data_IF_861075257014
#
_entry.id   IF_861075257014
#
_cell.length_a   1.000
_cell.length_b   1.000
_cell.length_c   1.000
_cell.angle_alpha   90.00
_cell.angle_beta   90.00
_cell.angle_gamma   90.00
#
_symmetry.space_group_name_H-M   'P 1'
#
loop_
_entity.id
_entity.type
_entity.pdbx_description
1 polymer ?
#
# COMPACT_ATOMS: atom_id res chain seq x y z
N UNK A 1 4.71 -12.32 -9.86
CA UNK A 1 3.39 -12.53 -9.92
C UNK A 1 3.28 -10.91 -9.43
N UNK A 2 2.25 -10.10 -10.25
CA UNK A 2 1.86 -8.94 -10.01
C UNK A 2 0.85 -9.08 -8.91
N UNK A 3 -0.08 -9.87 -8.66
CA UNK A 3 -0.49 -9.69 -7.69
C UNK A 3 0.00 -10.00 -5.97
N UNK A 4 1.33 -10.49 -6.00
CA UNK A 4 2.37 -10.46 -4.69
C UNK A 4 2.35 -8.57 -4.33
N UNK A 5 2.25 -7.89 -5.28
CA UNK A 5 2.45 -6.23 -4.89
C UNK A 5 1.63 -5.96 -4.30
N UNK A 6 0.54 -6.09 -4.87
CA UNK A 6 -0.80 -5.23 -4.09
C UNK A 6 -0.49 -6.13 -2.67
N UNK A 7 -0.26 -7.48 -2.40
CA UNK A 7 -0.51 -8.17 -1.46
C UNK A 7 0.80 -7.08 -0.22
N UNK A 8 1.74 -7.40 -0.76
CA UNK A 8 2.64 -6.32 -0.10
C UNK A 8 2.49 -4.88 0.55
N UNK A 9 1.87 -3.92 -0.64
CA UNK A 9 1.36 -2.87 -0.28
C UNK A 9 0.12 -2.56 0.79
N UNK A 10 -0.59 -4.05 0.96
CA UNK A 10 -1.97 -4.00 2.29
C UNK A 10 -1.28 -4.01 3.53
N UNK A 11 -0.26 -5.01 3.16
CA UNK A 11 0.83 -5.15 4.45
C UNK A 11 1.42 -4.26 5.10
N UNK A 12 1.78 -3.41 4.27
CA UNK A 12 3.07 -2.12 4.70
C UNK A 12 1.65 -1.03 5.08
N UNK A 13 -0.09 -1.04 4.47
CA UNK A 13 -0.88 -0.08 4.69
C UNK A 13 -1.22 -0.49 6.80
N UNK A 14 -1.55 -1.99 6.50
CA UNK A 14 -1.49 -2.77 7.97
C UNK A 14 -0.36 -2.23 8.86
N UNK A 15 0.80 -2.40 9.03
CA UNK A 15 1.96 -1.92 9.37
C UNK A 15 2.04 -0.31 10.36
N UNK A 16 1.85 0.19 8.96
CA UNK A 16 1.82 1.87 9.17
C UNK A 16 0.78 2.04 10.15
N UNK A 17 -0.85 1.05 9.95
CA UNK A 17 -1.44 1.59 11.46
C UNK A 17 -1.66 1.28 12.22
N UNK A 18 -0.68 0.20 12.89
CA UNK A 18 -0.28 -0.75 13.91
C UNK A 18 0.92 0.60 14.17
N UNK A 19 1.63 0.86 13.81
CA UNK A 19 2.47 1.69 14.07
C UNK A 19 2.17 3.20 14.31
N UNK A 20 1.47 3.75 14.11
CA UNK A 20 0.73 5.09 14.39
C UNK A 20 -0.38 4.90 14.47
N UNK A 21 -1.44 3.87 15.13
CA UNK A 21 -2.57 3.98 15.87
C UNK A 21 -3.13 4.81 15.72
N UNK A 22 -3.19 5.80 16.62
CA UNK A 22 -4.75 6.92 16.48
C UNK A 22 -4.41 8.09 15.86
N UNK A 23 -2.91 8.38 14.82
CA UNK A 23 -2.55 9.50 14.02
C UNK A 23 -2.94 8.47 12.50
N UNK A 24 -3.26 7.20 12.72
CA UNK A 24 -3.27 6.87 11.39
C UNK A 24 -4.67 6.93 10.61
N UNK A 25 -5.41 8.46 10.87
CA UNK A 25 -7.04 8.93 10.00
C UNK A 25 -7.08 7.81 8.61
N UNK A 26 -8.36 7.84 8.57
CA UNK A 26 -8.88 7.35 7.51
C UNK A 26 -8.28 8.26 5.90
N UNK A 27 -8.02 9.27 6.05
CA UNK A 27 -7.53 10.22 5.20
C UNK A 27 -5.72 9.97 5.01
N UNK A 28 -5.44 9.94 5.81
CA UNK A 28 -3.87 9.41 5.55
C UNK A 28 -4.17 7.57 5.11
N UNK A 29 -5.19 6.87 5.89
CA UNK A 29 -4.59 5.07 5.33
C UNK A 29 -5.34 5.67 3.80
N UNK A 30 -6.49 6.31 3.09
CA UNK A 30 -6.74 6.27 1.92
C UNK A 30 -5.47 6.62 0.78
N UNK A 31 -4.42 7.98 1.76
CA UNK A 31 -3.64 8.41 0.54
C UNK A 31 -2.50 7.22 0.72
N UNK A 32 -2.28 6.38 1.66
CA UNK A 32 -1.59 5.14 1.70
C UNK A 32 -1.58 4.09 0.79
N UNK A 33 -2.95 4.45 0.99
CA UNK A 33 -3.76 2.61 -0.33
C UNK A 33 -3.38 3.15 -1.78
N UNK A 34 -3.96 4.33 -1.90
CA UNK A 34 -3.58 5.30 -2.86
C UNK A 34 -1.93 5.52 -3.97
N UNK A 35 -1.13 5.55 -2.84
CA UNK A 35 0.44 5.30 -3.09
C UNK A 35 0.40 3.94 -3.43
N UNK A 36 0.30 2.82 -2.41
CA UNK A 36 1.03 1.35 -2.97
C UNK A 36 -0.23 1.16 -3.83
N UNK A 37 -1.15 1.65 -4.25
CA UNK A 37 -1.91 0.61 -5.45
C UNK A 37 -0.51 1.33 -7.18
N UNK A 38 -0.30 2.46 -6.57
CA UNK A 38 0.20 2.82 -7.82
C UNK A 38 1.94 2.45 -8.10
N UNK A 39 2.60 2.38 -6.72
CA UNK A 39 3.63 1.39 -6.65
C UNK A 39 3.52 0.05 -7.50
N UNK A 40 2.28 -0.74 -7.00
CA UNK A 40 2.04 -2.04 -7.58
C UNK A 40 1.84 -2.21 -9.00
N UNK A 41 1.43 -0.97 -9.25
CA UNK A 41 0.66 -1.08 -10.60
C UNK A 41 2.39 -0.64 -11.87
N UNK A 42 3.00 0.28 -11.18
CA UNK A 42 4.28 0.56 -11.90
C UNK A 42 5.12 -0.44 -11.78
N UNK A 43 5.53 -1.44 -10.95
CA UNK A 43 6.47 -2.55 -10.34
C UNK A 43 5.72 -3.95 -11.32
N UNK A 44 4.53 -3.57 -11.47
CA UNK A 44 3.71 -5.04 -12.53
C UNK A 44 4.03 -4.26 -13.87
N UNK A 45 3.91 -3.16 -14.37
CA UNK A 45 3.97 -2.78 -15.68
C UNK A 45 5.49 -2.89 -16.58
N UNK A 46 6.61 -3.02 -15.40
CA UNK A 46 7.72 -3.16 -15.77
C UNK A 46 7.85 -5.13 -15.75
N UNK A 47 6.72 -5.70 -15.81
CA UNK A 47 7.57 -7.25 -15.50
C UNK A 47 7.25 -8.09 -17.02
N UNK A 48 6.68 -7.18 -18.23
CA UNK A 48 6.23 -7.94 -19.23
C UNK A 48 7.85 -7.44 -19.91
#
# INVERSE_FOLDING_TARGET
>A
DPENFKLLGNVLVTVLAIHFGKEFTPEVQASWQKMVTGVASALSSRYH
#
